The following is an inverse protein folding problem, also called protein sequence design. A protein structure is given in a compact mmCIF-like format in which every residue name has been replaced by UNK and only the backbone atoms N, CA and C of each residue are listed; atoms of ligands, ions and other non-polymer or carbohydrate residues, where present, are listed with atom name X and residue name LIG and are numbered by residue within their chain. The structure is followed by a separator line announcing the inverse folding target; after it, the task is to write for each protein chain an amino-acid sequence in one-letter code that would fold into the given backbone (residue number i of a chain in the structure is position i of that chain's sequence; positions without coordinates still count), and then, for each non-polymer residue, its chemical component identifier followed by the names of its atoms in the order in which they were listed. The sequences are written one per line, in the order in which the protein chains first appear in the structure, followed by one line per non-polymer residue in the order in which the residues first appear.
data_IF_271324459654
#
_entry.id   IF_271324459654
#
_cell.length_a   1.000
_cell.length_b   1.000
_cell.length_c   1.000
_cell.angle_alpha   90.00
_cell.angle_beta   90.00
_cell.angle_gamma   90.00
#
_symmetry.space_group_name_H-M   'P 1'
#
loop_
_entity.id
_entity.type
_entity.pdbx_description
1 polymer ?
#
# COMPACT_ATOMS: atom_id res chain seq x y z
N UNK A 1 7.78 24.25 -2.58
CA UNK A 1 7.76 22.96 -2.99
C UNK A 1 7.75 21.60 -2.66
N UNK A 2 8.40 20.99 -2.07
CA UNK A 2 8.88 20.03 -1.25
C UNK A 2 7.68 19.23 -0.78
N UNK A 3 6.83 20.45 0.06
CA UNK A 3 5.87 19.87 1.19
C UNK A 3 4.32 19.35 0.08
N UNK A 4 3.96 20.15 -1.24
CA UNK A 4 3.18 19.97 -2.02
C UNK A 4 3.32 18.27 -2.51
N UNK A 5 4.77 18.27 -3.47
CA UNK A 5 4.78 17.07 -3.86
C UNK A 5 4.91 16.07 -2.44
N UNK A 6 5.03 15.90 -1.36
CA UNK A 6 4.78 15.20 -0.15
C UNK A 6 3.42 14.82 0.08
N UNK A 7 2.61 15.87 -0.31
CA UNK A 7 1.11 15.77 -0.02
C UNK A 7 0.21 14.62 -1.21
N UNK A 8 1.11 15.28 -2.01
CA UNK A 8 0.48 14.42 -3.37
C UNK A 8 1.58 13.19 -3.43
N UNK A 9 2.41 12.58 -3.03
CA UNK A 9 2.69 11.64 -2.70
C UNK A 9 1.64 10.33 -1.63
N UNK A 10 1.64 11.34 -0.58
CA UNK A 10 1.08 10.48 0.07
C UNK A 10 -0.72 10.46 -0.23
N UNK A 11 -1.23 11.49 -0.63
CA UNK A 11 -2.53 11.19 -1.74
C UNK A 11 -2.32 9.93 -2.41
N UNK A 12 -1.40 9.99 -3.47
CA UNK A 12 -1.46 8.95 -4.71
C UNK A 12 -1.32 7.36 -3.85
N UNK A 13 -0.53 7.42 -2.76
CA UNK A 13 0.07 6.21 -1.81
C UNK A 13 -1.14 5.46 -1.53
N UNK A 14 -2.60 6.73 -0.89
CA UNK A 14 -3.90 6.27 -0.72
C UNK A 14 -4.94 5.63 -1.52
N UNK A 15 -4.38 6.27 -2.54
CA UNK A 15 -5.42 6.03 -4.25
C UNK A 15 -5.27 4.40 -4.64
N UNK A 16 -3.43 4.26 -4.58
CA UNK A 16 -3.33 2.99 -5.02
C UNK A 16 -3.65 1.73 -4.18
N UNK A 17 -3.72 2.29 -2.54
CA UNK A 17 -3.97 1.04 -1.34
C UNK A 17 -5.31 0.80 -1.66
N UNK A 18 -6.62 1.78 -1.99
CA UNK A 18 -7.61 1.69 -2.12
C UNK A 18 -8.08 0.91 -3.53
N UNK A 19 -7.40 0.71 -4.67
CA UNK A 19 -7.45 0.46 -5.64
C UNK A 19 -6.78 -1.17 -5.69
N UNK A 20 -5.31 -1.24 -4.87
CA UNK A 20 -4.93 -2.52 -5.09
C UNK A 20 -5.93 -2.93 -3.88
N UNK A 21 -6.66 -2.73 -2.72
CA UNK A 21 -7.52 -3.46 -1.81
C UNK A 21 -8.83 -4.01 -2.81
N UNK A 22 -9.29 -3.33 -3.60
CA UNK A 22 -10.35 -3.23 -4.67
C UNK A 22 -10.33 -4.48 -5.51
N UNK A 23 -8.83 -4.57 -6.36
CA UNK A 23 -8.13 -5.64 -6.54
C UNK A 23 -7.96 -6.75 -5.90
N UNK A 24 -7.57 -6.79 -4.99
CA UNK A 24 -7.72 -8.08 -3.87
C UNK A 24 -8.92 -8.17 -3.75
N UNK A 25 -10.07 -7.96 -3.62
CA UNK A 25 -11.18 -8.62 -2.99
C UNK A 25 -11.98 -8.69 -4.24
N UNK A 26 -11.87 -7.92 -5.72
CA UNK A 26 -12.52 -8.51 -7.28
C UNK A 26 -11.27 -10.32 -7.53
N UNK A 27 -10.10 -10.07 -7.56
CA UNK A 27 -9.62 -11.38 -7.25
C UNK A 27 -9.91 -12.67 -6.74
N UNK A 28 -10.21 -12.48 -5.04
CA UNK A 28 -10.95 -13.08 -4.32
C UNK A 28 -12.13 -13.82 -4.46
N UNK A 29 -13.41 -12.61 -5.14
CA UNK A 29 -14.55 -12.60 -5.44
C UNK A 29 -14.59 -13.29 -7.00
N UNK A 30 -13.63 -13.76 -7.77
CA UNK A 30 -13.90 -14.28 -8.86
C UNK A 30 -12.93 -14.96 -9.01
N UNK A 31 -13.10 -16.07 -9.11
CA UNK A 31 -11.62 -17.36 -9.94
C UNK A 31 -11.07 -16.47 -11.16
N UNK A 32 -9.53 -16.16 -10.85
CA UNK A 32 -8.98 -16.31 -11.90
C UNK A 32 -9.38 -17.14 -13.40
N UNK A 33 -9.62 -16.67 -14.26
CA UNK A 33 -9.61 -16.59 -15.83
C UNK A 33 -8.28 -18.51 -15.81
N UNK A 34 -8.61 -19.30 -16.37
CA UNK A 34 -7.41 -20.49 -16.25
C UNK A 34 -6.29 -20.05 -17.22
N UNK A 35 -4.84 -20.51 -17.23
CA UNK A 35 -3.88 -19.83 -17.77
C UNK A 35 -4.52 -20.14 -19.41
N UNK A 36 -4.42 -19.60 -20.28
CA UNK A 36 -4.38 -19.65 -22.05
C UNK A 36 -3.05 -20.38 -22.54
N UNK A 37 -2.47 -21.60 -21.69
CA UNK A 37 -1.63 -22.38 -22.93
C UNK A 37 -0.77 -23.13 -21.71
N UNK A 38 -0.08 -24.01 -22.26
CA UNK A 38 0.58 -25.15 -21.41
C UNK A 38 2.04 -24.50 -20.54
N UNK A 39 1.96 -24.09 -19.38
CA UNK A 39 2.79 -23.64 -18.83
C UNK A 39 3.11 -24.24 -17.67
N UNK A 40 4.23 -24.51 -17.36
CA UNK A 40 4.90 -25.66 -16.48
C UNK A 40 4.66 -25.38 -15.03
N UNK A 41 4.04 -26.54 -14.40
CA UNK A 41 3.79 -25.98 -12.68
C UNK A 41 4.60 -25.71 -11.98
N UNK A 42 5.46 -25.08 -12.31
CA UNK A 42 6.72 -24.32 -11.21
C UNK A 42 6.97 -23.07 -11.68
N UNK A 43 6.43 -22.38 -13.10
CA UNK A 43 5.95 -21.29 -13.72
C UNK A 43 5.25 -20.70 -13.16
N UNK A 44 3.87 -21.38 -13.02
CA UNK A 44 2.55 -21.21 -12.62
C UNK A 44 3.06 -20.99 -10.94
N UNK A 45 3.22 -21.50 -10.64
CA UNK A 45 3.70 -21.61 -8.82
C UNK A 45 4.86 -19.84 -8.99
N UNK A 46 5.53 -19.85 -9.11
CA UNK A 46 6.37 -18.41 -9.38
C UNK A 46 5.42 -17.30 -9.63
N UNK A 47 4.77 -17.36 -10.57
CA UNK A 47 3.50 -16.15 -11.08
C UNK A 47 2.59 -16.38 -9.97
N UNK A 48 1.97 -17.02 -8.90
CA UNK A 48 0.92 -17.03 -7.94
C UNK A 48 1.53 -16.09 -7.39
N UNK A 49 3.23 -17.07 -6.79
CA UNK A 49 3.50 -16.02 -5.68
C UNK A 49 4.10 -14.83 -5.58
N UNK A 50 4.66 -14.57 -6.83
CA UNK A 50 4.86 -13.04 -7.08
C UNK A 50 3.99 -12.33 -7.24
N UNK A 51 2.83 -12.70 -7.17
CA UNK A 51 1.28 -11.66 -7.87
C UNK A 51 1.21 -11.26 -6.66
N UNK A 52 1.20 -12.23 -5.18
CA UNK A 52 0.69 -12.33 -3.85
C UNK A 52 1.57 -11.21 -3.25
N UNK A 53 2.95 -11.71 -3.55
CA UNK A 53 3.99 -10.49 -2.92
C UNK A 53 3.73 -9.08 -3.57
N UNK A 54 3.40 -8.78 -4.67
CA UNK A 54 3.27 -7.55 -5.01
C UNK A 54 2.18 -7.43 -4.30
N UNK A 55 0.73 -7.91 -3.95
CA UNK A 55 -0.49 -7.35 -3.78
C UNK A 55 -0.01 -6.80 -2.10
N UNK A 56 1.00 -8.11 -1.35
CA UNK A 56 1.32 -7.57 0.12
C UNK A 56 1.97 -6.30 0.21
N UNK A 57 3.03 -5.96 -0.82
CA UNK A 57 3.86 -5.00 -1.18
C UNK A 57 2.72 -3.74 -1.26
N UNK A 58 1.80 -3.89 -2.20
CA UNK A 58 1.50 -2.55 -2.95
C UNK A 58 0.47 -2.09 -1.26
N UNK A 59 -0.18 -2.82 -0.64
CA UNK A 59 -0.65 -2.68 0.60
C UNK A 59 0.15 -2.39 1.79
N UNK A 60 1.31 -2.97 1.69
CA UNK A 60 1.89 -2.17 3.29
C UNK A 60 2.89 -1.26 3.05
N UNK A 61 3.30 -0.96 1.96
CA UNK A 61 3.79 0.36 2.02
C UNK A 61 2.78 1.53 2.24
N UNK A 62 1.82 1.63 1.65
CA UNK A 62 0.87 2.83 1.98
C UNK A 62 0.21 3.00 3.15
N UNK A 63 0.15 1.66 3.90
CA UNK A 63 -0.80 1.71 5.49
C UNK A 63 0.92 1.65 6.32
N UNK A 64 2.27 1.17 5.75
CA UNK A 64 3.10 1.63 6.88
C UNK A 64 3.60 3.66 6.47
N UNK A 65 3.55 4.37 5.50
CA UNK A 65 3.20 5.63 5.10
C UNK A 65 2.30 6.28 5.56
N UNK A 66 0.96 5.57 5.66
CA UNK A 66 0.05 6.37 6.82
C UNK A 66 -0.06 6.47 8.03
N UNK A 67 0.66 5.39 8.58
CA UNK A 67 1.14 4.90 10.38
C UNK A 67 2.42 5.87 10.52
N UNK A 68 3.11 6.15 9.64
CA UNK A 68 4.42 7.03 9.95
C UNK A 68 3.93 8.50 9.78
N UNK A 69 2.73 8.90 9.12
CA UNK A 69 2.49 10.38 9.09
C UNK A 69 1.35 10.50 10.32
N UNK A 70 0.67 9.75 11.21
CA UNK A 70 0.11 9.41 12.01
C UNK A 70 0.87 10.18 13.39
N UNK A 71 2.01 9.30 12.97
CA UNK A 71 3.16 8.75 14.01
C UNK A 71 3.89 10.09 14.25
N UNK A 72 4.02 11.00 13.07
CA UNK A 72 4.74 12.71 12.65
C UNK A 72 3.41 13.58 13.88
N UNK A 73 2.67 12.72 14.21
CA UNK A 73 1.39 14.23 14.50
C UNK A 73 0.66 14.99 13.16
N UNK A 74 1.00 13.83 12.42
CA UNK A 74 0.79 14.88 10.74
C UNK A 74 -0.41 13.97 10.28
N UNK A 75 -1.81 13.98 10.15
CA UNK A 75 -2.89 13.06 9.65
C UNK A 75 -2.75 13.60 8.22
N UNK A 76 -2.85 12.27 7.30
CA UNK A 76 -2.78 12.38 6.00
C UNK A 76 -4.39 12.90 5.61
N UNK A 77 -4.47 14.09 4.77
CA UNK A 77 -5.67 14.27 4.07
C UNK A 77 -5.24 13.64 2.58
N UNK A 78 -6.27 13.38 1.93
CA UNK A 78 -6.49 12.75 0.54
C UNK A 78 -7.06 13.81 -0.10
N UNK A 79 -5.74 14.38 -1.02
CA UNK A 79 -5.70 15.99 -1.83
C UNK A 79 -6.42 17.33 -1.23
N UNK A 80 -6.48 16.96 0.47
CA UNK A 80 -6.53 17.96 1.10
C UNK A 80 -8.04 17.96 1.70
N UNK A 81 -8.96 17.12 0.90
CA UNK A 81 -10.25 17.20 0.77
C UNK A 81 -10.89 16.30 2.04
N UNK A 82 -10.36 15.43 2.73
CA UNK A 82 -10.61 14.51 3.84
C UNK A 82 -9.70 14.32 4.22
N UNK A 83 -9.31 14.38 5.70
CA UNK A 83 -8.63 13.50 6.79
C UNK A 83 -8.83 12.31 6.79
N UNK A 84 -8.45 11.43 7.10
CA UNK A 84 -7.82 10.12 7.62
C UNK A 84 -7.66 9.72 8.84
N UNK A 85 -8.57 9.39 9.41
CA UNK A 85 -8.15 8.90 10.99
C UNK A 85 -6.70 8.68 11.12
N UNK A 86 -6.60 8.49 12.53
CA UNK A 86 -5.38 8.28 12.66
C UNK A 86 -5.38 7.03 13.59
N UNK A 87 -4.15 6.26 13.08
CA UNK A 87 -4.02 5.00 13.50
C UNK A 87 -3.64 4.28 14.76
N UNK A 88 -2.24 5.35 14.61
CA UNK A 88 -1.54 5.27 15.75
C UNK A 88 -1.70 6.47 16.21
N UNK A 89 -0.92 6.98 17.73
CA UNK A 89 -0.64 7.98 18.50
C UNK A 89 0.84 8.58 17.92
N UNK A 90 0.76 9.82 18.42
CA UNK A 90 2.51 10.61 18.01
C UNK A 90 3.59 9.83 19.01
N UNK A 91 4.52 9.21 17.90
CA UNK A 91 5.30 8.48 18.75
C UNK A 91 7.22 8.58 17.42
N UNK A 92 8.09 9.49 18.07
CA UNK A 92 9.00 9.96 17.39
C UNK A 92 9.88 8.65 17.07
N UNK A 93 10.16 7.75 17.85
CA UNK A 93 10.91 6.26 17.69
C UNK A 93 10.27 5.39 16.92
N UNK A 94 8.72 5.63 16.75
CA UNK A 94 7.70 4.83 15.62
C UNK A 94 8.04 5.50 14.37
N UNK A 95 8.23 6.67 14.26
CA UNK A 95 8.25 7.56 13.42
C UNK A 95 9.55 6.98 12.58
N UNK A 96 10.46 7.23 13.10
CA UNK A 96 12.20 6.58 12.64
C UNK A 96 11.74 4.85 12.09
N UNK A 97 11.42 4.20 12.77
CA UNK A 97 11.50 2.58 12.84
C UNK A 97 10.71 2.43 11.30
N UNK A 98 9.30 3.45 10.97
CA UNK A 98 8.51 3.10 10.51
C UNK A 98 8.86 3.97 8.89
N UNK A 99 9.82 4.99 8.94
CA UNK A 99 10.52 5.48 7.77
C UNK A 99 11.55 4.89 7.41
N UNK A 100 12.47 3.88 8.08
CA UNK A 100 13.19 2.88 7.77
C UNK A 100 12.62 1.90 6.89
N UNK A 101 11.33 0.86 7.22
CA UNK A 101 10.75 0.40 6.00
C UNK A 101 9.89 0.72 5.57
N UNK A 102 9.52 2.10 5.01
CA UNK A 102 8.97 2.40 4.07
C UNK A 102 9.90 2.80 2.90
N UNK A 103 11.33 3.31 3.31
CA UNK A 103 12.28 3.62 1.91
C UNK A 103 13.48 2.40 1.74
N UNK A 104 13.37 1.05 2.44
CA UNK A 104 13.70 -0.16 2.38
C UNK A 104 12.99 -1.19 1.74
#
# INVERSE_FOLDING_TARGET
MRATLINIHRSIGLIIALLAMACIVVRLAHRPLPPTGDMSPLARLAAELAHLALYVLLMALPLIGWALSCAHGKPVSLFGLVTLPVIVEEDEDLADDLAEYHEN
#
